data_IF_935483799777
#
_entry.id   IF_935483799777
#
_cell.length_a   1.000
_cell.length_b   1.000
_cell.length_c   1.000
_cell.angle_alpha   90.00
_cell.angle_beta   90.00
_cell.angle_gamma   90.00
#
_symmetry.space_group_name_H-M   'P 1'
#
loop_
_entity.id
_entity.type
_entity.pdbx_description
1 polymer ?
#
# COMPACT_ATOMS: atom_id res chain seq x y z
N UNK A 1 -5.67 39.22 35.18
CA UNK A 1 -5.98 38.36 34.17
C UNK A 1 -6.18 39.39 32.70
N UNK A 2 -5.97 40.79 33.20
CA UNK A 2 -5.44 41.43 31.76
C UNK A 2 -4.40 41.64 30.92
N UNK A 3 -3.02 41.28 31.93
CA UNK A 3 -1.87 41.47 31.65
C UNK A 3 -1.59 40.52 30.29
N UNK A 4 -2.32 39.20 30.12
CA UNK A 4 -1.99 38.19 29.78
C UNK A 4 -2.36 38.26 28.02
N UNK A 5 -3.35 39.06 28.13
CA UNK A 5 -4.10 39.24 26.65
C UNK A 5 -3.58 40.38 25.68
N UNK A 6 -2.58 41.01 26.04
CA UNK A 6 -1.91 42.20 25.49
C UNK A 6 -0.69 41.39 24.85
N UNK A 7 -0.48 40.46 25.12
CA UNK A 7 0.92 40.03 24.82
C UNK A 7 0.34 38.78 23.39
N UNK A 8 -0.44 38.47 23.50
CA UNK A 8 -0.94 37.33 22.56
C UNK A 8 -0.50 37.69 20.83
N UNK A 9 -0.04 37.80 20.30
CA UNK A 9 -0.21 37.54 19.06
C UNK A 9 -0.30 36.94 17.89
N UNK A 10 -0.60 37.78 16.69
CA UNK A 10 -1.19 36.16 15.53
C UNK A 10 0.14 35.41 15.18
N UNK A 11 0.96 35.96 15.37
CA UNK A 11 2.38 34.83 15.15
C UNK A 11 1.99 33.56 16.00
N UNK A 12 1.95 33.58 17.44
CA UNK A 12 1.80 32.68 18.50
C UNK A 12 1.04 31.50 17.83
N UNK A 13 -0.47 32.32 17.66
CA UNK A 13 -1.17 31.21 17.17
C UNK A 13 -1.28 30.43 15.92
N UNK A 14 -0.22 31.00 14.83
CA UNK A 14 0.02 30.41 13.92
C UNK A 14 1.41 29.26 14.38
N UNK A 15 2.02 29.61 14.98
CA UNK A 15 3.19 28.97 15.62
C UNK A 15 2.32 27.28 16.43
N UNK A 16 1.74 27.91 17.38
CA UNK A 16 0.84 26.71 17.84
C UNK A 16 0.40 26.01 16.89
N UNK A 17 -0.40 26.43 16.08
CA UNK A 17 -1.57 25.35 14.89
C UNK A 17 -0.08 24.70 13.98
N UNK A 18 1.15 25.36 13.71
CA UNK A 18 2.02 24.88 12.88
C UNK A 18 2.57 23.88 13.29
N UNK A 19 3.25 23.70 15.23
CA UNK A 19 3.51 23.02 16.01
C UNK A 19 3.23 21.64 16.13
N UNK A 20 1.14 21.81 16.49
CA UNK A 20 0.70 21.27 16.67
C UNK A 20 0.19 20.37 15.20
N UNK A 21 -0.35 20.97 14.08
CA UNK A 21 0.17 19.81 12.79
C UNK A 21 1.21 18.76 12.60
N UNK A 22 2.54 19.82 12.78
CA UNK A 22 3.74 18.98 12.45
C UNK A 22 4.04 17.77 13.45
N UNK A 23 3.12 18.17 15.05
CA UNK A 23 3.55 17.10 15.70
C UNK A 23 2.22 15.91 15.81
N UNK A 24 1.29 16.24 15.41
CA UNK A 24 0.19 15.41 14.51
C UNK A 24 0.64 14.36 13.49
N UNK A 25 1.39 15.09 12.58
CA UNK A 25 2.09 14.35 11.21
C UNK A 25 3.32 13.29 11.91
N UNK A 26 4.18 13.97 13.13
CA UNK A 26 4.88 13.25 13.69
C UNK A 26 4.11 11.21 14.13
N UNK A 27 3.42 11.75 14.89
CA UNK A 27 3.05 10.82 15.50
C UNK A 27 2.03 10.04 14.69
N UNK A 28 1.30 10.49 13.61
CA UNK A 28 1.29 9.48 12.25
C UNK A 28 1.79 8.42 11.35
N UNK A 29 3.33 9.04 11.59
CA UNK A 29 4.68 8.61 10.84
C UNK A 29 5.03 7.20 11.81
N UNK A 30 4.93 7.71 13.57
CA UNK A 30 5.61 6.62 14.14
C UNK A 30 4.98 5.61 14.47
N UNK A 31 3.62 5.27 14.15
CA UNK A 31 3.29 4.36 13.92
C UNK A 31 3.50 2.73 13.43
N UNK A 32 4.58 3.12 12.87
CA UNK A 32 5.46 1.91 12.67
C UNK A 32 6.59 1.39 14.23
N UNK A 33 6.35 0.10 13.93
CA UNK A 33 7.01 -0.53 15.53
C UNK A 33 8.67 -0.04 15.50
N UNK A 34 9.39 0.06 13.85
CA UNK A 34 10.29 0.23 13.75
C UNK A 34 10.62 1.45 14.05
N UNK A 35 9.93 2.97 13.24
CA UNK A 35 10.22 4.12 13.88
C UNK A 35 10.50 4.38 15.42
N UNK A 36 9.22 3.55 15.85
CA UNK A 36 9.51 3.75 17.55
C UNK A 36 10.79 3.59 18.14
N UNK A 37 11.44 2.46 17.88
CA UNK A 37 12.38 1.57 18.64
C UNK A 37 13.26 3.02 17.80
N UNK A 38 13.40 3.32 16.60
CA UNK A 38 14.60 4.58 16.39
C UNK A 38 14.80 5.56 17.27
N UNK A 39 13.39 6.14 17.23
CA UNK A 39 12.90 7.08 18.65
C UNK A 39 13.68 7.36 19.68
N UNK A 40 12.95 5.81 20.54
CA UNK A 40 13.86 5.61 21.90
C UNK A 40 15.90 5.76 21.60
N UNK A 41 15.71 5.10 20.89
CA UNK A 41 17.46 4.63 20.35
C UNK A 41 18.13 6.39 20.44
N UNK A 42 17.47 6.69 19.94
CA UNK A 42 18.00 8.60 20.06
C UNK A 42 17.55 9.20 20.75
N UNK A 43 16.61 9.00 21.94
CA UNK A 43 16.31 9.73 22.81
C UNK A 43 17.19 9.52 24.03
N UNK A 44 17.39 8.10 24.07
CA UNK A 44 18.43 7.49 24.97
C UNK A 44 19.81 8.16 25.02
N UNK A 45 20.28 7.97 23.30
CA UNK A 45 21.61 8.55 23.11
C UNK A 45 21.84 10.25 23.16
N UNK A 46 20.51 10.91 23.31
CA UNK A 46 20.40 12.27 23.65
C UNK A 46 20.71 12.72 25.02
N UNK A 47 19.90 11.31 26.11
CA UNK A 47 20.01 11.80 27.61
C UNK A 47 21.51 11.17 27.90
N UNK A 48 22.03 10.22 27.45
CA UNK A 48 23.51 9.71 27.29
C UNK A 48 24.59 11.13 26.93
N UNK A 49 24.22 11.82 26.35
CA UNK A 49 25.51 12.84 26.06
C UNK A 49 25.33 13.98 26.72
N UNK A 50 24.03 13.91 26.99
CA UNK A 50 23.92 14.94 28.53
C UNK A 50 24.76 14.52 29.52
N UNK A 51 24.10 13.40 30.12
CA UNK A 51 24.82 12.65 31.55
C UNK A 51 26.51 12.81 31.11
N UNK A 52 26.96 12.28 30.47
CA UNK A 52 28.09 12.57 29.58
C UNK A 52 28.60 13.94 29.77
N UNK A 53 28.05 15.12 29.29
CA UNK A 53 28.70 16.21 29.73
C UNK A 53 28.51 16.64 30.86
N UNK A 54 27.55 16.33 31.94
CA UNK A 54 27.90 17.01 33.19
C UNK A 54 28.48 16.06 34.46
N UNK A 55 28.95 15.01 33.74
CA UNK A 55 30.35 13.87 34.26
C UNK A 55 31.55 14.45 34.10
N UNK A 56 31.67 15.21 33.07
CA UNK A 56 33.08 15.55 32.53
C UNK A 56 33.89 14.37 31.74
N UNK A 57 33.01 13.37 31.29
CA UNK A 57 33.47 12.49 31.04
C UNK A 57 33.54 12.77 28.70
N UNK A 58 34.76 13.71 28.56
CA UNK A 58 35.07 14.08 27.14
C UNK A 58 34.68 13.30 26.09
N UNK A 59 35.68 11.86 26.30
CA UNK A 59 35.78 11.34 24.84
C UNK A 59 34.07 10.09 25.06
N UNK A 60 33.60 9.93 25.98
CA UNK A 60 32.20 9.95 25.52
C UNK A 60 31.00 10.93 24.76
N UNK A 61 31.29 11.87 25.87
CA UNK A 61 30.55 13.26 25.25
C UNK A 61 30.75 13.09 23.18
N UNK A 62 32.24 13.28 23.27
CA UNK A 62 32.52 13.80 22.14
C UNK A 62 32.21 12.50 20.88
N UNK A 63 31.93 10.85 21.27
CA UNK A 63 31.13 10.09 20.43
C UNK A 63 30.28 10.13 20.43
N UNK A 64 29.23 10.65 21.07
CA UNK A 64 28.01 10.32 21.64
C UNK A 64 27.78 11.86 20.53
N UNK A 65 28.23 13.09 20.74
CA UNK A 65 27.54 13.97 19.58
C UNK A 65 27.96 14.24 18.42
N UNK A 66 29.02 12.93 17.90
CA UNK A 66 29.55 12.44 16.47
C UNK A 66 28.62 11.31 16.11
N UNK A 67 27.46 11.07 16.71
CA UNK A 67 27.32 9.85 16.58
C UNK A 67 25.47 10.88 16.64
N UNK A 68 25.29 11.62 16.85
CA UNK A 68 24.04 11.93 17.19
C UNK A 68 24.27 12.78 15.97
N UNK A 69 25.61 13.92 15.44
CA UNK A 69 25.61 14.71 14.26
C UNK A 69 25.15 13.74 13.13
N UNK A 70 25.58 12.78 13.23
CA UNK A 70 25.32 11.67 11.99
C UNK A 70 23.87 10.64 11.97
N UNK A 71 23.35 11.25 13.02
CA UNK A 71 21.65 10.73 12.74
C UNK A 71 20.82 10.78 12.19
N UNK A 72 21.16 12.25 11.79
CA UNK A 72 20.22 12.62 10.80
C UNK A 72 19.71 12.45 9.66
N UNK A 73 21.30 12.26 9.32
CA UNK A 73 21.87 11.39 8.07
C UNK A 73 21.19 9.93 7.91
N UNK A 74 21.10 9.26 8.86
CA UNK A 74 20.69 7.94 8.65
C UNK A 74 19.21 8.17 9.08
N UNK A 75 18.66 9.12 9.68
CA UNK A 75 17.37 9.18 9.86
C UNK A 75 16.36 9.25 8.24
N UNK A 76 17.73 10.52 7.89
CA UNK A 76 16.79 10.37 6.51
C UNK A 76 16.88 8.80 5.53
N UNK A 77 18.13 8.11 5.39
CA UNK A 77 18.41 7.07 4.51
C UNK A 77 17.40 5.84 5.02
N UNK A 78 16.96 6.04 6.35
CA UNK A 78 16.39 5.00 6.68
C UNK A 78 14.51 5.22 6.18
N UNK A 79 14.77 7.00 6.48
CA UNK A 79 13.08 7.26 5.99
C UNK A 79 12.75 7.50 4.19
N UNK A 80 14.12 7.50 3.80
CA UNK A 80 13.91 7.59 2.27
C UNK A 80 12.69 7.36 1.58
N UNK A 81 11.89 6.15 1.96
CA UNK A 81 11.00 5.10 1.11
C UNK A 81 10.18 5.74 1.45
N UNK A 82 9.65 6.26 2.85
CA UNK A 82 8.63 6.48 3.66
C UNK A 82 8.82 8.02 3.23
N UNK A 83 9.85 8.61 3.03
CA UNK A 83 9.57 10.33 2.55
C UNK A 83 9.10 10.42 0.97
N UNK A 84 9.69 9.04 0.37
CA UNK A 84 9.44 9.00 -1.27
C UNK A 84 8.12 9.03 -1.63
N UNK A 85 7.30 7.88 -0.77
CA UNK A 85 5.76 7.46 -0.67
C UNK A 85 5.12 9.12 -0.68
N UNK A 86 5.53 9.24 1.03
CA UNK A 86 5.08 11.28 1.27
C UNK A 86 4.56 11.98 0.00
N UNK A 87 6.07 11.97 -0.71
CA UNK A 87 6.34 12.70 -1.83
C UNK A 87 4.92 12.76 -3.31
N UNK A 88 5.43 11.20 -3.40
CA UNK A 88 4.54 10.50 -4.28
C UNK A 88 3.45 10.73 -4.16
N UNK A 89 2.50 10.19 -2.84
CA UNK A 89 1.31 10.70 -2.94
C UNK A 89 0.65 12.25 -2.78
N UNK A 90 1.54 13.39 -1.91
CA UNK A 90 1.17 14.68 -2.15
C UNK A 90 1.55 15.15 -3.96
N UNK A 91 1.76 14.50 -5.07
CA UNK A 91 2.19 14.95 -6.19
C UNK A 91 1.24 14.22 -6.91
N UNK A 92 0.18 13.29 -6.61
CA UNK A 92 -0.79 13.00 -7.30
C UNK A 92 -2.03 13.62 -6.99
N UNK A 93 -2.07 14.56 -6.10
CA UNK A 93 -3.22 15.13 -5.71
C UNK A 93 -3.29 16.43 -6.75
N UNK A 94 -2.74 16.71 -7.25
CA UNK A 94 -2.46 17.98 -8.04
C UNK A 94 -2.65 17.52 -9.59
N UNK A 95 -2.62 16.24 -9.73
CA UNK A 95 -2.94 15.68 -11.65
C UNK A 95 -4.67 14.76 -11.36
N UNK A 96 -5.70 14.69 -10.61
CA UNK A 96 -6.64 14.20 -10.61
C UNK A 96 -7.51 14.77 -11.96
N UNK A 97 -7.37 14.69 -12.79
CA UNK A 97 -8.41 14.74 -13.91
C UNK A 97 -9.25 14.25 -14.01
N UNK A 98 -10.42 14.57 -14.37
CA UNK A 98 -12.10 13.68 -15.30
C UNK A 98 -12.06 12.43 -15.41
N UNK A 99 -10.79 12.35 -16.48
CA UNK A 99 -10.35 11.27 -17.30
C UNK A 99 -10.31 9.87 -16.34
N UNK A 100 -9.70 9.96 -14.96
CA UNK A 100 -9.59 9.13 -14.27
C UNK A 100 -10.48 8.47 -13.98
N UNK A 101 -11.70 8.53 -13.79
CA UNK A 101 -13.45 8.28 -13.07
C UNK A 101 -13.38 7.04 -14.85
N UNK A 102 -13.57 7.58 -15.70
CA UNK A 102 -13.87 6.95 -17.06
C UNK A 102 -12.69 5.23 -17.62
N UNK A 103 -11.39 5.63 -16.72
CA UNK A 103 -10.20 4.41 -17.08
C UNK A 103 -10.66 3.60 -15.70
N UNK A 104 -11.43 4.06 -14.56
CA UNK A 104 -11.63 3.06 -13.11
C UNK A 104 -12.44 2.17 -14.28
N UNK A 105 -13.66 2.92 -14.32
CA UNK A 105 -14.52 2.18 -15.18
C UNK A 105 -14.62 1.45 -15.79
N UNK A 106 -13.55 1.12 -17.12
CA UNK A 106 -13.22 0.70 -18.19
C UNK A 106 -11.90 -0.68 -17.45
N UNK A 107 -11.79 -0.41 -16.34
CA UNK A 107 -10.46 -1.63 -16.15
C UNK A 107 -11.27 -2.57 -15.06
N UNK A 108 -12.72 -2.36 -14.17
CA UNK A 108 -14.02 -2.74 -13.50
C UNK A 108 -14.66 -3.75 -14.49
N UNK A 109 -14.99 -2.71 -15.66
CA UNK A 109 -15.99 -3.73 -16.68
C UNK A 109 -14.95 -5.09 -17.01
N UNK A 110 -13.32 -4.79 -17.58
CA UNK A 110 -13.06 -5.62 -18.68
C UNK A 110 -12.49 -6.55 -17.21
N UNK A 111 -11.80 -6.74 -16.39
CA UNK A 111 -11.80 -7.46 -14.80
C UNK A 111 -12.85 -8.31 -14.54
N UNK A 112 -14.70 -7.23 -14.87
CA UNK A 112 -15.68 -8.36 -14.26
C UNK A 112 -16.19 -9.24 -15.09
N UNK A 113 -15.71 -8.93 -16.26
CA UNK A 113 -15.79 -9.38 -17.86
C UNK A 113 -15.18 -10.79 -17.86
N UNK A 114 -14.07 -10.57 -17.29
CA UNK A 114 -13.18 -11.41 -17.95
C UNK A 114 -13.28 -12.51 -16.66
N UNK A 115 -13.29 -12.30 -15.29
CA UNK A 115 -13.73 -12.84 -14.04
C UNK A 115 -15.16 -13.62 -14.79
N UNK A 116 -16.11 -12.93 -14.74
CA UNK A 116 -17.44 -13.92 -15.35
C UNK A 116 -16.81 -15.24 -16.70
N UNK A 117 -16.04 -14.73 -17.48
CA UNK A 117 -15.98 -15.45 -18.41
C UNK A 117 -15.02 -16.93 -18.21
N UNK A 118 -14.22 -16.81 -17.41
CA UNK A 118 -13.08 -17.55 -16.70
C UNK A 118 -13.81 -18.40 -15.72
N UNK A 119 -14.78 -17.86 -15.10
CA UNK A 119 -15.87 -18.64 -14.16
C UNK A 119 -16.65 -19.49 -14.50
N UNK A 120 -17.39 -19.12 -15.89
CA UNK A 120 -18.04 -20.15 -16.64
C UNK A 120 -17.32 -21.28 -17.07
N UNK A 121 -15.94 -20.81 -17.16
CA UNK A 121 -14.92 -21.98 -18.05
C UNK A 121 -14.55 -23.25 -17.23
N UNK A 122 -14.40 -22.47 -15.72
CA UNK A 122 -13.96 -23.02 -14.42
C UNK A 122 -12.23 -22.91 -14.71
N UNK A 123 -11.78 -21.77 -15.19
CA UNK A 123 -10.36 -21.60 -14.70
C UNK A 123 -10.33 -20.58 -13.77
N UNK A 124 -9.54 -21.06 -13.83
CA UNK A 124 -8.36 -20.55 -12.44
C UNK A 124 -7.89 -19.10 -12.83
N UNK A 125 -8.24 -17.71 -12.22
CA UNK A 125 -7.38 -17.06 -11.92
C UNK A 125 -7.18 -16.12 -10.44
N UNK A 126 -6.15 -15.11 -11.09
CA UNK A 126 -5.55 -14.30 -10.24
C UNK A 126 -5.23 -12.69 -10.91
N UNK A 127 -6.17 -11.97 -9.96
CA UNK A 127 -6.15 -10.48 -11.34
C UNK A 127 -5.61 -9.48 -10.36
N UNK A 128 -4.55 -8.75 -9.57
CA UNK A 128 -4.77 -7.70 -9.00
C UNK A 128 -4.15 -6.41 -9.38
N UNK A 129 -5.08 -5.88 -8.24
CA UNK A 129 -5.31 -4.86 -8.76
C UNK A 129 -4.30 -3.38 -7.47
N UNK A 130 -3.26 -3.29 -8.48
CA UNK A 130 -2.41 -2.17 -7.31
C UNK A 130 -3.06 -0.77 -6.92
N UNK A 131 -3.19 -0.32 -5.83
CA UNK A 131 -3.55 1.04 -5.34
C UNK A 131 -2.96 1.98 -5.16
N UNK A 132 -2.81 2.22 -3.39
CA UNK A 132 -1.28 3.28 -3.36
C UNK A 132 -0.21 2.54 -2.93
N UNK A 133 0.00 1.25 -2.27
CA UNK A 133 1.23 0.97 -2.35
C UNK A 133 1.56 0.00 -3.15
N UNK A 134 3.08 0.21 -3.93
CA UNK A 134 3.84 -0.24 -4.80
C UNK A 134 3.62 -1.90 -4.70
N UNK A 135 3.34 -2.83 -5.68
CA UNK A 135 3.81 -4.16 -5.19
C UNK A 135 5.44 -4.88 -5.62
N UNK A 136 5.68 -4.02 -6.01
CA UNK A 136 7.19 -4.76 -6.39
C UNK A 136 7.99 -5.30 -5.62
N UNK A 137 8.05 -4.97 -4.50
CA UNK A 137 8.86 -5.59 -3.44
C UNK A 137 8.28 -7.29 -2.90
N UNK A 138 6.78 -7.36 -3.18
CA UNK A 138 6.31 -8.41 -2.51
C UNK A 138 5.75 -9.54 -3.83
N UNK A 139 6.19 -8.73 -5.15
CA UNK A 139 6.20 -9.79 -6.98
C UNK A 139 7.36 -10.04 -7.18
N UNK A 140 7.71 -11.76 -7.12
CA UNK A 140 8.60 -12.60 -7.91
C UNK A 140 8.27 -11.95 -9.61
N UNK A 141 9.53 -12.36 -10.13
CA UNK A 141 9.43 -11.53 -11.57
C UNK A 141 8.16 -12.45 -12.39
N UNK A 142 7.31 -11.44 -13.14
CA UNK A 142 6.57 -12.06 -14.25
C UNK A 142 6.86 -11.69 -15.45
N UNK A 143 6.22 -11.78 -16.45
CA UNK A 143 6.32 -11.24 -17.36
C UNK A 143 5.80 -10.04 -18.00
N UNK A 144 6.38 -8.91 -18.88
CA UNK A 144 6.27 -7.76 -18.68
C UNK A 144 5.14 -7.61 -20.07
N UNK A 145 3.79 -7.03 -19.99
CA UNK A 145 3.30 -6.96 -21.13
C UNK A 145 2.86 -5.50 -21.36
N UNK A 146 3.33 -4.27 -20.52
CA UNK A 146 2.48 -3.12 -20.52
C UNK A 146 1.23 -2.85 -21.66
N UNK A 147 -0.09 -3.64 -21.70
CA UNK A 147 -1.20 -3.44 -22.29
C UNK A 147 -2.39 -2.64 -21.68
N UNK A 148 -3.56 -2.29 -22.24
CA UNK A 148 -4.50 -1.50 -21.66
C UNK A 148 -5.34 -3.30 -21.43
N UNK A 149 -5.76 -2.48 -20.02
CA UNK A 149 -6.49 -3.71 -19.57
C UNK A 149 -7.84 -4.38 -20.86
N UNK A 150 -8.78 -5.27 -21.21
CA UNK A 150 -9.49 -5.94 -21.77
C UNK A 150 -9.64 -7.35 -21.45
N UNK A 151 -10.66 -7.41 -21.09
CA UNK A 151 -11.65 -8.83 -20.86
C UNK A 151 -11.21 -10.10 -21.98
N UNK A 152 -10.96 -9.75 -23.02
CA UNK A 152 -9.66 -10.63 -24.06
C UNK A 152 -8.86 -11.33 -23.38
N UNK A 153 -7.67 -9.93 -23.34
CA UNK A 153 -6.46 -10.44 -23.15
C UNK A 153 -6.63 -10.92 -21.50
N UNK A 154 -7.21 -10.24 -20.48
CA UNK A 154 -7.25 -11.24 -19.32
C UNK A 154 -7.51 -12.72 -19.41
N UNK A 155 -8.48 -13.01 -20.20
CA UNK A 155 -8.96 -14.00 -20.58
C UNK A 155 -8.11 -15.54 -21.27
N UNK A 156 -7.68 -14.57 -22.08
CA UNK A 156 -6.43 -15.41 -23.09
C UNK A 156 -5.19 -15.29 -21.95
N UNK A 157 -4.76 -14.70 -21.32
CA UNK A 157 -3.41 -15.15 -20.38
C UNK A 157 -3.99 -15.77 -19.85
N UNK A 158 -4.97 -16.00 -18.87
CA UNK A 158 -5.51 -17.40 -17.98
C UNK A 158 -5.68 -18.87 -18.80
N UNK A 159 -5.85 -18.64 -19.90
CA UNK A 159 -6.21 -19.99 -20.22
C UNK A 159 -4.97 -21.19 -20.55
N UNK A 160 -5.30 -21.95 -20.41
CA UNK A 160 -4.16 -23.21 -19.96
C UNK A 160 -3.44 -23.62 -20.80
N UNK A 161 -3.76 -23.33 -21.81
CA UNK A 161 -2.18 -23.34 -22.95
C UNK A 161 -1.42 -21.77 -22.99
N UNK A 162 -1.61 -21.12 -22.25
CA UNK A 162 -0.63 -19.49 -22.32
C UNK A 162 0.36 -20.13 -21.24
N UNK A 163 1.53 -19.17 -21.78
CA UNK A 163 2.89 -19.86 -21.08
C UNK A 163 2.88 -19.27 -19.75
N UNK A 164 2.01 -18.48 -19.69
CA UNK A 164 1.88 -17.18 -18.58
C UNK A 164 0.48 -17.13 -17.58
N UNK A 165 0.30 -18.56 -17.68
CA UNK A 165 -1.18 -18.71 -16.98
C UNK A 165 -1.01 -18.83 -15.53
N UNK A 166 -0.11 -19.39 -15.06
CA UNK A 166 0.50 -19.91 -14.01
C UNK A 166 0.77 -18.54 -13.27
N UNK A 167 0.23 -18.09 -12.01
CA UNK A 167 0.44 -17.21 -11.35
C UNK A 167 -0.79 -16.12 -11.26
N UNK A 168 0.04 -14.61 -11.38
CA UNK A 168 -1.09 -13.30 -10.86
C UNK A 168 -0.85 -12.35 -12.00
N UNK A 169 -1.91 -12.17 -13.04
CA UNK A 169 -1.70 -10.28 -13.56
C UNK A 169 -1.93 -9.51 -12.94
N UNK A 170 -0.94 -8.27 -13.02
CA UNK A 170 -1.10 -7.33 -12.46
C UNK A 170 -1.56 -6.30 -12.77
N UNK A 171 -2.14 -5.42 -12.65
CA UNK A 171 -2.65 -4.08 -12.94
C UNK A 171 -2.94 -2.98 -11.92
N UNK A 172 -1.90 -2.50 -12.79
CA UNK A 172 -1.26 -0.59 -11.94
C UNK A 172 -1.42 -0.04 -13.02
N UNK A 173 -2.22 1.33 -12.72
CA UNK A 173 -2.82 2.66 -13.47
C UNK A 173 -3.63 2.22 -14.40
N UNK A 174 -4.33 1.72 -14.92
CA UNK A 174 -5.47 1.39 -15.34
C UNK A 174 -5.07 0.46 -16.99
N UNK A 175 -3.59 -0.47 -16.69
CA UNK A 175 -2.96 -1.15 -17.73
C UNK A 175 -2.54 -2.47 -17.13
N UNK A 176 -2.11 -3.19 -17.39
CA UNK A 176 -1.60 -4.96 -17.60
C UNK A 176 -0.34 -4.87 -17.63
N UNK A 177 0.42 -4.84 -16.42
CA UNK A 177 1.82 -4.43 -16.56
C UNK A 177 2.54 -6.01 -16.27
N UNK A 178 2.40 -7.03 -16.00
CA UNK A 178 2.78 -7.82 -15.42
C UNK A 178 1.81 -8.84 -15.45
N UNK A 179 2.57 -10.39 -15.84
CA UNK A 179 1.82 -11.48 -15.82
C UNK A 179 2.18 -12.60 -15.68
N UNK A 180 1.66 -13.51 -14.89
CA UNK A 180 2.95 -15.02 -14.44
C UNK A 180 3.50 -14.74 -13.41
N UNK A 181 3.05 -13.79 -12.28
CA UNK A 181 3.72 -13.14 -10.91
C UNK A 181 3.73 -14.35 -9.96
N UNK A 182 4.64 -14.82 -8.98
CA UNK A 182 4.16 -15.16 -7.70
C UNK A 182 4.05 -14.25 -6.65
N UNK A 183 3.19 -14.52 -5.96
CA UNK A 183 2.62 -14.02 -5.02
C UNK A 183 3.20 -14.44 -3.33
N UNK A 184 3.28 -13.85 -2.65
CA UNK A 184 3.25 -14.89 -0.74
C UNK A 184 1.91 -15.77 -0.46
N UNK A 185 2.17 -16.20 -0.05
CA UNK A 185 1.10 -17.48 0.55
C UNK A 185 1.19 -17.44 1.95
N UNK A 186 -0.34 -16.57 2.24
CA UNK A 186 -0.51 -16.38 3.76
C UNK A 186 -0.23 -17.67 4.39
N UNK A 187 0.60 -17.32 5.54
CA UNK A 187 0.84 -18.11 6.99
C UNK A 187 -0.47 -18.41 8.01
N UNK A 188 -1.49 -17.85 7.83
CA UNK A 188 -2.28 -17.38 9.00
C UNK A 188 -3.37 -19.01 9.08
N UNK A 189 -3.27 -20.02 10.19
CA UNK A 189 -3.18 -20.85 10.19
C UNK A 189 -4.97 -21.01 10.33
N UNK A 190 -5.53 -19.85 10.58
CA UNK A 190 -7.16 -20.07 10.48
C UNK A 190 -7.97 -19.91 9.09
N UNK A 191 -7.10 -19.53 8.64
CA UNK A 191 -7.46 -20.05 6.93
C UNK A 191 -7.98 -21.67 6.45
N UNK A 192 -9.24 -20.94 5.90
CA UNK A 192 -9.86 -22.66 5.79
C UNK A 192 -8.79 -23.61 4.63
N UNK A 193 -8.41 -24.77 5.30
CA UNK A 193 -7.63 -25.38 3.81
C UNK A 193 -7.95 -25.80 2.84
N UNK A 194 -9.23 -25.45 2.42
CA UNK A 194 -10.47 -26.02 1.26
C UNK A 194 -9.95 -24.79 0.32
N UNK A 195 -9.43 -23.67 0.45
CA UNK A 195 -9.03 -22.59 -0.29
C UNK A 195 -7.59 -22.91 -1.10
N UNK A 196 -7.83 -22.44 -2.20
CA UNK A 196 -6.71 -23.43 -3.44
C UNK A 196 -5.62 -21.99 -2.99
N UNK A 197 -4.34 -22.95 -3.64
CA UNK A 197 -2.91 -21.62 -3.82
C UNK A 197 -3.47 -20.43 -4.12
N UNK A 198 -4.01 -20.27 -5.47
CA UNK A 198 -4.63 -19.04 -5.82
C UNK A 198 -5.31 -18.04 -4.43
N UNK A 199 -6.26 -18.76 -3.77
CA UNK A 199 -6.75 -17.63 -2.96
C UNK A 199 -5.54 -17.55 -1.27
N UNK A 200 -5.02 -18.35 -1.29
CA UNK A 200 -3.69 -18.19 -0.61
C UNK A 200 -2.96 -17.20 -0.63
N UNK A 201 -2.60 -17.02 -1.82
CA UNK A 201 -1.78 -16.29 -2.55
C UNK A 201 -2.63 -14.84 -2.63
N UNK A 202 -3.71 -14.50 -2.84
CA UNK A 202 -4.17 -13.18 -3.05
C UNK A 202 -4.60 -12.76 -1.25
N UNK A 203 -4.85 -14.16 -0.43
CA UNK A 203 -4.39 -13.15 1.07
C UNK A 203 -3.35 -13.02 1.50
N UNK A 204 -2.86 -13.76 1.40
CA UNK A 204 -0.96 -13.30 1.69
C UNK A 204 -0.17 -12.09 1.33
N UNK A 205 -0.91 -11.98 -0.15
CA UNK A 205 -0.29 -10.32 -0.81
C UNK A 205 -1.56 -9.56 0.20
N UNK A 206 -2.49 -9.31 0.37
CA UNK A 206 -3.24 -8.61 0.84
C UNK A 206 -2.58 -8.28 1.86
N UNK A 207 -2.66 -9.20 2.99
CA UNK A 207 -1.92 -8.88 4.34
C UNK A 207 -0.93 -8.22 4.69
N UNK A 208 0.06 -8.13 3.36
CA UNK A 208 1.32 -6.84 3.00
C UNK A 208 1.12 -5.77 2.70
N UNK A 209 0.06 -5.79 1.60
CA UNK A 209 -0.09 -4.16 0.72
C UNK A 209 -1.34 -4.14 0.75
N UNK A 210 -2.06 -2.55 0.53
CA UNK A 210 -3.01 -2.28 0.19
C UNK A 210 -3.10 -2.79 -1.69
N UNK A 211 -3.87 -3.67 -1.79
CA UNK A 211 -4.25 -4.11 -3.31
C UNK A 211 -5.57 -5.05 -3.06
N UNK A 212 -6.69 -4.93 -4.25
CA UNK A 212 -7.77 -5.34 -4.44
C UNK A 212 -7.17 -6.20 -5.30
N UNK A 213 -7.77 -7.67 -4.82
CA UNK A 213 -7.69 -9.05 -5.83
C UNK A 213 -9.11 -9.64 -5.83
N UNK A 214 -8.88 -10.31 -7.87
CA UNK A 214 -10.02 -11.00 -7.37
C UNK A 214 -9.84 -12.23 -8.36
N UNK A 215 -9.71 -13.53 -7.28
CA UNK A 215 -9.89 -14.75 -7.58
C UNK A 215 -10.87 -15.44 -8.36
N UNK A 216 -10.27 -16.28 -9.14
CA UNK A 216 -11.31 -17.24 -10.08
C UNK A 216 -11.28 -18.52 -9.05
N UNK A 217 -11.84 -19.75 -9.14
CA UNK A 217 -11.61 -20.68 -8.87
C UNK A 217 -11.49 -21.64 -9.58
N UNK A 218 -10.60 -22.81 -9.58
CA UNK A 218 -10.77 -23.53 -10.86
C UNK A 218 -11.21 -24.84 -10.75
N UNK A 219 -11.49 -25.28 -9.17
CA UNK A 219 -12.14 -26.10 -8.68
C UNK A 219 -14.03 -26.42 -8.66
N UNK A 220 -14.23 -24.86 -8.65
CA UNK A 220 -15.77 -24.60 -8.39
C UNK A 220 -16.48 -23.28 -9.09
N UNK A 221 -15.17 -22.60 -10.21
CA UNK A 221 -15.71 -21.45 -10.81
C UNK A 221 -16.19 -20.31 -10.28
N UNK A 222 -16.31 -20.03 -8.84
CA UNK A 222 -16.58 -19.22 -7.72
C UNK A 222 -15.32 -17.93 -7.88
N UNK A 223 -16.07 -16.75 -7.93
CA UNK A 223 -15.29 -15.55 -7.73
C UNK A 223 -15.42 -14.93 -6.56
N UNK A 224 -14.11 -14.90 -6.30
CA UNK A 224 -14.02 -14.33 -4.85
C UNK A 224 -12.97 -12.78 -4.90
N UNK A 225 -13.56 -11.98 -3.98
CA UNK A 225 -12.56 -10.63 -3.75
C UNK A 225 -11.65 -10.53 -2.41
N UNK A 226 -10.69 -9.97 -2.74
CA UNK A 226 -9.82 -10.64 -1.45
C UNK A 226 -9.18 -9.06 -1.48
N UNK A 227 -9.44 -8.13 0.10
CA UNK A 227 -8.98 -7.16 0.53
C UNK A 227 -8.28 -7.13 1.97
N UNK A 228 -7.15 -6.59 2.37
CA UNK A 228 -6.56 -6.71 3.41
C UNK A 228 -7.02 -7.82 4.37
N UNK A 229 -6.02 -9.17 3.45
CA UNK A 229 -6.22 -10.00 4.23
C UNK A 229 -7.95 -11.08 4.22
N UNK A 230 -8.84 -10.69 3.92
CA UNK A 230 -10.16 -10.89 4.08
C UNK A 230 -10.94 -11.22 2.59
N UNK A 231 -11.45 -12.41 2.48
CA UNK A 231 -12.13 -13.20 1.38
C UNK A 231 -13.46 -12.78 1.91
N UNK A 232 -14.12 -12.36 0.17
CA UNK A 232 -15.61 -12.14 -0.12
C UNK A 232 -15.32 -13.64 -1.30
N UNK A 233 -16.17 -14.65 -1.05
CA UNK A 233 -16.06 -15.40 -1.81
C UNK A 233 -17.87 -15.61 -2.24
N UNK A 234 -18.16 -16.06 -3.42
CA UNK A 234 -19.24 -16.80 -4.43
C UNK A 234 -19.80 -15.10 -5.05
N UNK A 235 -19.11 -14.10 -5.28
CA UNK A 235 -19.89 -13.05 -5.68
C UNK A 235 -20.33 -13.33 -6.92
N UNK A 236 -21.43 -12.65 -7.59
CA UNK A 236 -22.24 -12.44 -8.72
C UNK A 236 -21.35 -11.04 -9.43
N UNK A 237 -21.59 -11.17 -10.33
CA UNK A 237 -21.13 -9.97 -11.41
C UNK A 237 -21.60 -8.94 -11.10
N UNK A 238 -22.80 -8.54 -10.38
CA UNK A 238 -23.08 -7.18 -10.07
C UNK A 238 -22.57 -6.61 -8.82
N UNK A 239 -22.26 -7.67 -7.79
CA UNK A 239 -21.70 -7.65 -6.77
C UNK A 239 -20.11 -7.23 -6.94
N UNK A 240 -19.68 -8.24 -7.86
CA UNK A 240 -17.96 -7.98 -7.73
C UNK A 240 -17.62 -6.17 -8.62
N UNK A 241 -18.55 -5.99 -9.68
CA UNK A 241 -18.54 -4.27 -10.38
C UNK A 241 -18.75 -3.50 -9.44
N UNK A 242 -19.51 -3.91 -8.24
CA UNK A 242 -19.82 -2.77 -6.94
C UNK A 242 -18.71 -2.55 -6.29
N UNK A 243 -18.45 -3.92 -5.62
CA UNK A 243 -17.08 -3.91 -4.34
C UNK A 243 -15.61 -3.40 -5.40
N UNK A 244 -15.61 -3.43 -6.39
CA UNK A 244 -14.53 -2.79 -7.53
C UNK A 244 -14.37 -1.93 -7.67
N UNK A 245 -15.36 -1.10 -8.17
CA UNK A 245 -15.88 0.24 -8.07
C UNK A 245 -15.75 1.42 -6.59
N UNK A 246 -16.35 0.24 -5.59
CA UNK A 246 -16.47 1.04 -4.43
C UNK A 246 -14.90 1.12 -4.31
N UNK A 247 -13.82 -0.08 -4.25
CA UNK A 247 -12.58 0.03 -3.43
C UNK A 247 -11.28 0.84 -4.59
N UNK A 248 -11.92 0.69 -5.85
CA UNK A 248 -10.80 1.61 -6.72
C UNK A 248 -10.87 3.23 -6.70
N UNK A 249 -12.49 3.81 -6.67
CA UNK A 249 -13.07 5.02 -6.39
C UNK A 249 -12.67 5.60 -4.61
N UNK A 250 -12.58 4.87 -3.87
CA UNK A 250 -12.12 5.41 -2.72
C UNK A 250 -10.69 5.64 -2.51
N UNK A 251 -9.76 4.69 -3.53
CA UNK A 251 -8.16 4.72 -3.67
C UNK A 251 -8.20 6.13 -3.80
N UNK A 252 -9.53 6.94 -5.34
CA UNK A 252 -9.01 8.32 -5.68
C UNK A 252 -9.57 9.56 -4.71
N UNK A 253 -11.11 8.70 -4.15
CA UNK A 253 -11.65 10.56 -3.05
C UNK A 253 -10.58 10.63 -1.86
N UNK A 254 -10.19 9.87 -1.48
CA UNK A 254 -9.52 9.76 -0.22
C UNK A 254 -8.00 10.86 -0.41
N UNK A 255 -7.52 10.74 -1.49
CA UNK A 255 -6.73 11.69 -2.94
C UNK A 255 -7.05 13.29 -2.37
N UNK A 256 -8.16 13.03 -2.69
CA UNK A 256 -8.77 14.73 -2.75
C UNK A 256 -9.29 15.51 -1.67
N UNK A 257 -9.64 15.01 -0.28
CA UNK A 257 -10.25 15.28 0.74
C UNK A 257 -8.82 15.14 1.93
N UNK A 258 -7.29 14.79 1.62
CA UNK A 258 -5.98 15.00 2.41
C UNK A 258 -5.75 16.58 2.51
#
# INVERSE_FOLDING_TARGET
>A
MSAFLDTFRWTDLLDIVLVTLLIHRAMTLLKSALALRLLLVLVVAFLLAIVSRLSGLSTLHWLLDSLLGSAVVIAVVIFHTDIRRALLTYGRVLSSTPQQSSEVAEVVDAVSSAAASLSARNIGSLMVLERQMGLEPFIEVGTEIDAKVTSELLTSIFLPYSPIHDGAVIIKRGKLTLAGCFLPLTRNPDISKNLGTRHRAAIGLTELVDAVVVVVSEETGSISLVTGGRITSDLDLADLRKFLGRYLETATEREGHA
#
